data_IF_505282322288
#
_entry.id   IF_505282322288
#
_cell.length_a   1.000
_cell.length_b   1.000
_cell.length_c   1.000
_cell.angle_alpha   90.00
_cell.angle_beta   90.00
_cell.angle_gamma   90.00
#
_symmetry.space_group_name_H-M   'P 1'
#
loop_
_entity.id
_entity.type
_entity.pdbx_description
1 polymer ?
#
# COMPACT_ATOMS: atom_id res chain seq x y z
N UNK A 1 -11.31 -60.31 -36.62
CA UNK A 1 -12.18 -59.34 -36.15
C UNK A 1 -11.68 -58.85 -34.78
N UNK A 2 -11.11 -59.35 -33.73
CA UNK A 2 -10.98 -58.88 -32.25
C UNK A 2 -9.96 -57.30 -32.50
N UNK A 3 -9.22 -56.94 -33.39
CA UNK A 3 -8.38 -56.13 -33.37
C UNK A 3 -9.16 -54.75 -33.54
N UNK A 4 -10.30 -54.46 -34.01
CA UNK A 4 -10.97 -53.74 -34.39
C UNK A 4 -11.73 -52.90 -32.86
N UNK A 5 -12.05 -53.79 -32.12
CA UNK A 5 -13.05 -53.58 -31.09
C UNK A 5 -11.84 -53.09 -30.40
N UNK A 6 -10.66 -53.00 -29.87
CA UNK A 6 -9.60 -52.50 -29.07
C UNK A 6 -9.32 -50.95 -29.53
N UNK A 7 -9.28 -50.57 -30.84
CA UNK A 7 -9.36 -49.14 -31.57
C UNK A 7 -10.20 -48.14 -31.52
N UNK A 8 -11.55 -49.03 -31.25
CA UNK A 8 -12.66 -48.05 -30.43
C UNK A 8 -12.26 -48.20 -29.12
N UNK A 9 -12.42 -48.52 -28.58
CA UNK A 9 -12.38 -49.11 -27.21
C UNK A 9 -11.47 -47.88 -26.70
N UNK A 10 -9.67 -47.65 -27.35
CA UNK A 10 -8.91 -46.99 -27.03
C UNK A 10 -9.37 -45.64 -27.31
N UNK A 11 -10.46 -45.24 -28.63
CA UNK A 11 -10.50 -44.00 -28.74
C UNK A 11 -11.44 -43.24 -27.78
N UNK A 12 -12.69 -44.47 -27.35
CA UNK A 12 -13.44 -43.88 -26.44
C UNK A 12 -12.65 -43.14 -24.84
N UNK A 13 -11.63 -43.90 -24.58
CA UNK A 13 -10.79 -43.88 -23.53
C UNK A 13 -9.77 -42.45 -23.27
N UNK A 14 -9.33 -42.45 -24.72
CA UNK A 14 -8.78 -40.95 -25.10
C UNK A 14 -9.80 -39.58 -24.94
N UNK A 15 -10.69 -39.95 -25.46
CA UNK A 15 -11.74 -38.74 -25.27
C UNK A 15 -12.33 -38.56 -24.14
N UNK A 16 -12.85 -39.64 -23.35
CA UNK A 16 -12.80 -39.13 -21.96
C UNK A 16 -11.50 -38.32 -21.24
N UNK A 17 -10.56 -38.91 -21.11
CA UNK A 17 -9.34 -38.40 -20.47
C UNK A 17 -8.88 -37.19 -21.04
N UNK A 18 -9.32 -36.75 -22.44
CA UNK A 18 -9.21 -35.61 -23.35
C UNK A 18 -10.59 -34.32 -21.97
N UNK A 19 -11.84 -35.19 -21.73
CA UNK A 19 -12.62 -34.13 -21.56
C UNK A 19 -12.23 -34.25 -19.78
N UNK A 20 -11.72 -34.90 -19.15
CA UNK A 20 -11.35 -35.01 -17.76
C UNK A 20 -10.06 -34.03 -17.57
N UNK A 21 -9.23 -33.86 -18.75
CA UNK A 21 -8.30 -33.27 -18.73
C UNK A 21 -8.32 -31.53 -19.01
N UNK A 22 -9.70 -31.34 -19.64
CA UNK A 22 -10.28 -30.11 -19.85
C UNK A 22 -11.37 -29.23 -18.81
N UNK A 23 -12.08 -30.31 -17.87
CA UNK A 23 -12.70 -29.72 -17.06
C UNK A 23 -11.80 -29.53 -16.05
N UNK A 24 -10.48 -30.13 -15.76
CA UNK A 24 -9.54 -29.88 -14.41
C UNK A 24 -8.71 -28.91 -14.92
N UNK A 25 -8.58 -28.66 -15.99
CA UNK A 25 -7.81 -27.13 -16.43
C UNK A 25 -9.03 -26.19 -16.25
N UNK A 26 -10.22 -26.09 -16.67
CA UNK A 26 -11.00 -24.79 -16.18
C UNK A 26 -11.05 -24.71 -15.17
N UNK A 27 -11.18 -25.83 -13.93
CA UNK A 27 -11.47 -25.11 -12.56
C UNK A 27 -10.07 -24.69 -12.12
N UNK A 28 -8.91 -24.94 -12.87
CA UNK A 28 -7.78 -24.57 -12.25
C UNK A 28 -7.48 -23.14 -12.77
N UNK A 29 -7.71 -23.11 -13.93
CA UNK A 29 -7.83 -21.66 -14.23
C UNK A 29 -8.78 -20.30 -14.46
N UNK A 30 -9.95 -20.94 -13.49
CA UNK A 30 -10.94 -20.69 -13.21
C UNK A 30 -10.65 -19.77 -11.08
N UNK A 31 -9.77 -20.76 -10.49
CA UNK A 31 -9.05 -20.56 -9.40
C UNK A 31 -8.19 -19.81 -9.43
N UNK A 32 -6.93 -19.89 -10.42
CA UNK A 32 -5.84 -18.57 -11.05
C UNK A 32 -6.60 -17.34 -10.80
N UNK A 33 -7.59 -17.31 -12.03
CA UNK A 33 -8.72 -16.23 -12.16
C UNK A 33 -8.79 -15.09 -10.73
N UNK A 34 -9.80 -15.98 -9.91
CA UNK A 34 -9.40 -15.51 -8.60
C UNK A 34 -8.86 -14.94 -7.80
N UNK A 35 -7.73 -15.65 -7.68
CA UNK A 35 -6.28 -15.46 -7.35
C UNK A 35 -5.85 -13.72 -7.32
N UNK A 36 -6.15 -13.99 -8.97
CA UNK A 36 -5.20 -12.59 -9.62
C UNK A 36 -6.26 -11.42 -9.68
N UNK A 37 -7.38 -11.61 -9.18
CA UNK A 37 -8.32 -10.84 -9.07
C UNK A 37 -7.89 -9.84 -7.68
N UNK A 38 -7.87 -10.63 -6.84
CA UNK A 38 -7.40 -10.46 -5.06
C UNK A 38 -6.28 -9.85 -5.10
N UNK A 39 -4.85 -10.44 -5.83
CA UNK A 39 -4.00 -10.03 -6.00
C UNK A 39 -3.17 -8.55 -6.70
N UNK A 40 -4.82 -8.28 -7.45
CA UNK A 40 -4.47 -6.72 -8.39
C UNK A 40 -4.66 -5.75 -7.30
N UNK A 41 -5.69 -6.30 -6.48
CA UNK A 41 -6.44 -5.08 -5.75
C UNK A 41 -5.71 -4.37 -4.50
N UNK A 42 -4.66 -6.02 -3.50
CA UNK A 42 -3.64 -5.59 -3.15
C UNK A 42 -2.60 -4.54 -3.93
N UNK A 43 -2.24 -5.07 -4.97
CA UNK A 43 -1.34 -3.98 -5.59
C UNK A 43 -1.52 -2.44 -5.78
N UNK A 44 -3.05 -2.39 -5.97
CA UNK A 44 -3.51 -0.72 -5.88
C UNK A 44 -3.07 -0.31 -5.28
N UNK A 45 -3.84 -0.90 -3.36
CA UNK A 45 -3.39 -0.11 -2.11
C UNK A 45 -1.78 -0.12 -1.76
N UNK A 46 -0.96 -1.12 -2.47
CA UNK A 46 0.17 -1.20 -1.71
C UNK A 46 0.76 0.34 -2.92
N UNK A 47 0.52 0.40 -3.98
CA UNK A 47 1.17 1.57 -4.87
C UNK A 47 0.50 3.00 -4.29
N UNK A 48 -0.84 3.25 -3.87
CA UNK A 48 -1.38 4.03 -3.51
C UNK A 48 -0.49 4.63 -2.04
N UNK A 49 -0.20 3.34 -1.27
CA UNK A 49 0.12 3.85 0.16
C UNK A 49 1.87 4.73 0.09
N UNK A 50 2.59 3.78 -1.43
CA UNK A 50 3.61 3.74 -1.62
C UNK A 50 3.53 5.69 -1.74
N UNK A 51 2.89 6.32 -2.88
CA UNK A 51 2.85 7.44 -3.16
C UNK A 51 2.52 8.33 -2.04
N UNK A 52 1.45 7.84 -1.14
CA UNK A 52 1.48 8.56 -0.25
C UNK A 52 2.69 9.06 0.49
N UNK A 53 3.36 7.94 1.11
CA UNK A 53 4.82 8.62 1.83
C UNK A 53 5.63 9.13 0.80
N UNK A 54 6.07 8.81 -0.62
CA UNK A 54 6.21 9.66 -1.10
C UNK A 54 5.85 11.93 -1.35
N UNK A 55 4.57 11.21 -1.52
CA UNK A 55 3.94 12.73 -1.39
C UNK A 55 4.12 13.30 0.06
N UNK A 56 4.16 12.52 0.83
CA UNK A 56 4.48 13.36 2.20
C UNK A 56 5.82 13.54 2.05
N UNK A 57 6.87 12.99 1.44
CA UNK A 57 8.10 13.19 1.91
C UNK A 57 8.68 14.33 0.76
N UNK A 58 8.31 14.66 -0.66
CA UNK A 58 7.92 15.56 -1.01
C UNK A 58 7.92 16.88 -0.44
N UNK A 59 6.40 17.26 0.30
CA UNK A 59 6.05 17.83 0.85
C UNK A 59 7.35 18.48 2.79
N UNK A 60 8.01 17.19 3.21
CA UNK A 60 8.90 17.31 3.66
C UNK A 60 10.22 18.08 3.17
N UNK A 61 10.34 17.51 1.78
CA UNK A 61 11.59 18.00 1.22
C UNK A 61 11.17 19.81 0.96
N UNK A 62 10.12 19.62 0.44
CA UNK A 62 10.02 21.24 0.18
C UNK A 62 9.79 22.26 0.93
N UNK A 63 8.46 21.90 1.93
CA UNK A 63 8.67 23.20 3.18
C UNK A 63 9.67 22.74 4.30
N UNK A 64 10.27 21.57 4.54
CA UNK A 64 10.88 21.43 5.64
C UNK A 64 10.15 20.71 7.26
N UNK A 65 10.60 20.42 8.19
CA UNK A 65 10.09 19.48 8.71
C UNK A 65 9.25 20.47 10.10
N UNK A 66 9.86 21.70 10.40
CA UNK A 66 9.40 22.76 11.00
C UNK A 66 8.63 23.42 10.61
N UNK A 67 8.35 23.74 9.45
CA UNK A 67 7.38 24.25 8.81
C UNK A 67 5.68 24.66 8.67
N UNK A 68 5.14 25.59 9.65
CA UNK A 68 3.70 25.07 10.52
C UNK A 68 3.76 24.97 12.03
N UNK A 69 4.99 24.31 12.43
CA UNK A 69 5.18 24.04 13.82
C UNK A 69 4.87 24.92 14.90
N UNK A 70 4.44 24.43 16.08
CA UNK A 70 4.72 25.77 17.23
C UNK A 70 5.61 26.41 17.85
N UNK A 71 6.38 27.04 18.11
CA UNK A 71 7.48 27.24 19.11
C UNK A 71 7.54 26.25 19.90
N UNK A 72 6.48 25.65 20.87
CA UNK A 72 7.19 24.63 21.58
C UNK A 72 5.17 24.15 22.02
N UNK A 73 5.26 22.86 22.36
CA UNK A 73 3.99 22.08 22.11
C UNK A 73 3.03 21.35 21.46
N UNK A 74 2.13 21.29 20.88
CA UNK A 74 1.14 20.36 19.99
C UNK A 74 0.31 21.29 18.96
N UNK A 75 0.37 21.75 17.60
CA UNK A 75 -1.11 22.11 16.96
C UNK A 75 -1.24 20.85 16.20
N UNK A 76 -2.58 20.50 15.04
CA UNK A 76 -2.83 20.18 14.02
C UNK A 76 -3.28 20.69 13.05
N UNK A 77 -2.96 20.30 12.15
CA UNK A 77 -3.39 21.05 10.96
C UNK A 77 -3.89 20.22 9.85
N UNK A 78 -5.16 20.36 9.22
CA UNK A 78 -5.60 19.55 7.83
C UNK A 78 -4.72 20.15 6.96
N UNK A 79 -4.59 19.72 5.88
CA UNK A 79 -3.97 20.05 4.37
C UNK A 79 -4.12 19.06 3.37
N UNK A 80 -4.30 19.45 2.04
CA UNK A 80 -4.06 18.66 1.24
C UNK A 80 -3.25 18.24 0.72
N UNK A 81 -2.56 16.88 0.53
CA UNK A 81 -1.04 15.90 -0.22
C UNK A 81 -1.13 16.10 -1.25
N UNK A 82 -0.54 17.03 -2.14
CA UNK A 82 -0.02 16.24 -3.88
C UNK A 82 0.50 15.27 -4.18
N UNK A 83 -0.18 14.15 -4.63
CA UNK A 83 1.08 12.97 -4.98
C UNK A 83 1.36 13.14 -6.53
N UNK A 84 1.45 14.41 -6.99
CA UNK A 84 1.86 14.46 -8.17
C UNK A 84 0.82 16.03 -9.25
N UNK A 85 0.79 15.93 -10.27
CA UNK A 85 0.01 17.14 -10.75
C UNK A 85 -1.71 16.55 -11.00
N UNK A 86 -1.91 15.73 -11.00
CA UNK A 86 -3.71 15.23 -11.04
C UNK A 86 -3.94 14.52 -10.25
N UNK A 87 -3.54 14.40 -8.76
CA UNK A 87 -3.48 13.61 -7.55
C UNK A 87 -3.31 14.22 -6.64
N UNK A 88 -4.13 14.13 -5.95
CA UNK A 88 -4.00 14.96 -4.49
C UNK A 88 -5.06 13.88 -3.80
N UNK A 89 -4.12 14.16 -2.23
CA UNK A 89 -5.43 13.23 -1.06
C UNK A 89 -5.43 14.77 -0.37
N UNK A 90 -6.44 14.43 -0.11
CA UNK A 90 -7.76 15.72 0.61
C UNK A 90 -7.73 14.87 2.46
N UNK A 91 -7.82 16.32 3.25
CA UNK A 91 -7.93 16.15 4.80
C UNK A 91 -6.97 14.91 5.01
N UNK A 92 -5.75 15.27 4.99
CA UNK A 92 -4.65 14.72 5.90
C UNK A 92 -4.54 15.58 6.34
N UNK A 93 -4.57 15.15 8.24
CA UNK A 93 -4.49 15.49 9.24
C UNK A 93 -2.62 15.33 9.28
N UNK A 94 -2.13 16.54 9.49
CA UNK A 94 -0.90 16.38 10.28
C UNK A 94 -0.36 17.45 11.70
N UNK A 95 -0.12 16.52 12.37
CA UNK A 95 0.06 17.06 13.55
C UNK A 95 1.92 16.85 13.78
N UNK A 96 1.81 18.44 14.10
CA UNK A 96 3.56 18.80 14.77
C UNK A 96 3.77 18.91 16.29
N UNK A 97 4.24 18.43 16.93
CA UNK A 97 4.85 18.78 17.98
C UNK A 97 6.13 18.61 18.27
N UNK A 98 6.47 20.06 19.57
CA UNK A 98 7.87 20.48 19.79
C UNK A 98 8.01 19.92 21.05
N UNK A 99 9.46 19.14 20.97
CA UNK A 99 9.36 18.68 22.62
C UNK A 99 11.14 19.10 22.67
N UNK A 100 11.44 19.61 23.93
CA UNK A 100 12.71 19.94 24.11
C UNK A 100 13.56 18.86 24.38
N UNK A 101 14.57 18.71 24.10
CA UNK A 101 15.24 17.73 24.27
C UNK A 101 17.07 18.10 24.83
N UNK A 102 17.50 17.17 25.76
CA UNK A 102 18.85 17.60 26.17
C UNK A 102 19.98 16.32 25.62
N UNK A 103 20.98 17.37 24.92
CA UNK A 103 21.75 16.80 23.92
C UNK A 103 23.06 16.90 25.03
N UNK A 104 23.91 15.99 25.12
CA UNK A 104 24.76 15.91 25.89
C UNK A 104 26.14 15.61 24.55
N UNK A 105 27.52 15.98 24.65
CA UNK A 105 28.68 16.27 23.85
C UNK A 105 29.52 16.77 24.32
N UNK A 106 30.72 15.60 24.52
CA UNK A 106 31.74 15.87 25.61
C UNK A 106 31.47 16.14 26.74
N UNK A 107 30.52 15.67 27.75
CA UNK A 107 30.46 16.30 29.01
C UNK A 107 29.57 17.54 29.07
N UNK A 108 29.30 18.27 27.57
CA UNK A 108 28.52 19.47 28.08
C UNK A 108 26.85 18.97 27.66
N UNK A 109 26.16 19.39 28.57
CA UNK A 109 24.53 19.89 28.24
C UNK A 109 24.12 20.88 27.74
N UNK A 110 23.27 20.53 26.40
CA UNK A 110 22.76 21.75 25.44
C UNK A 110 21.11 21.38 25.31
N UNK A 111 20.62 22.34 25.72
CA UNK A 111 19.07 21.91 25.19
C UNK A 111 18.76 22.14 24.17
N UNK A 112 18.54 21.28 23.36
CA UNK A 112 17.92 21.55 22.10
C UNK A 112 16.14 21.57 21.77
N UNK A 113 15.40 21.83 20.89
CA UNK A 113 14.08 21.42 20.50
C UNK A 113 14.24 20.03 19.50
N UNK A 114 13.57 19.18 19.70
CA UNK A 114 13.07 18.26 18.38
C UNK A 114 11.71 18.29 18.07
N UNK A 115 11.33 18.37 16.17
CA UNK A 115 10.53 18.04 16.11
C UNK A 115 10.05 16.81 15.57
N UNK A 116 8.56 16.62 16.19
CA UNK A 116 8.17 15.27 15.73
C UNK A 116 6.70 15.78 15.06
N UNK A 117 6.80 14.65 13.44
CA UNK A 117 5.82 14.84 12.77
C UNK A 117 5.09 13.56 12.42
N UNK A 118 3.47 13.73 12.84
CA UNK A 118 2.77 12.80 12.74
C UNK A 118 1.76 13.18 11.20
N UNK A 119 1.47 12.54 10.02
CA UNK A 119 0.36 12.85 9.47
C UNK A 119 -0.52 11.63 9.12
N UNK A 120 -2.18 11.44 9.22
CA UNK A 120 -2.87 10.85 9.64
C UNK A 120 -3.77 10.90 8.09
N UNK A 121 -3.88 9.86 7.47
CA UNK A 121 -4.65 9.74 5.68
C UNK A 121 -5.87 8.93 6.03
N UNK A 122 -7.48 9.23 6.10
CA UNK A 122 -8.72 8.94 6.47
C UNK A 122 -8.44 7.91 5.05
N UNK A 123 -8.32 6.24 5.07
CA UNK A 123 -8.46 6.18 3.91
C UNK A 123 -9.59 5.71 3.31
N UNK A 124 -10.06 6.14 2.78
CA UNK A 124 -11.60 5.89 2.32
C UNK A 124 -12.34 5.66 0.82
N UNK A 125 -10.59 5.23 0.27
CA UNK A 125 -10.90 4.35 -1.16
C UNK A 125 -9.75 4.43 -1.49
N UNK A 126 -8.43 4.86 -1.98
CA UNK A 126 -7.14 5.02 -2.45
C UNK A 126 -6.49 4.08 -1.85
N UNK A 127 -6.18 4.41 -0.59
CA UNK A 127 -5.08 3.30 0.42
C UNK A 127 -5.60 1.70 0.96
N UNK A 128 -6.65 1.47 0.69
CA UNK A 128 -7.28 0.21 1.16
C UNK A 128 -8.15 0.84 2.19
N UNK A 129 -8.58 -0.46 2.82
CA UNK A 129 -9.42 -0.12 4.35
C UNK A 129 -8.43 0.22 5.32
N UNK A 130 -9.04 1.40 6.02
CA UNK A 130 -7.65 1.67 7.17
C UNK A 130 -7.44 2.94 7.10
N UNK A 131 -6.71 3.80 7.89
CA UNK A 131 -5.73 4.80 8.27
C UNK A 131 -4.07 4.36 7.96
N UNK A 132 -3.62 5.61 7.46
CA UNK A 132 -2.14 5.44 6.69
C UNK A 132 -1.51 6.36 8.21
N UNK A 133 -0.98 6.27 9.08
CA UNK A 133 -0.53 6.97 10.20
C UNK A 133 1.21 6.75 9.67
N UNK A 134 1.75 7.73 9.48
CA UNK A 134 3.34 8.17 8.91
C UNK A 134 3.67 9.30 10.08
N UNK A 135 5.02 8.82 11.06
CA UNK A 135 5.68 9.39 12.02
C UNK A 135 6.87 9.38 12.00
N UNK A 136 7.72 10.32 12.26
CA UNK A 136 8.92 10.29 12.36
C UNK A 136 9.89 10.46 13.63
#
# INVERSE_FOLDING_TARGET
MARSIDKQRQRGVSLVEALVAMVLLSVLGLGMAHALGRTMMASKFHKAQSLAVQGVRADLQTNGMAQGCPNAGETTSSRDLPLGPNLSIDDVNRTCRVVPVIVTIDNIERNTTSVQLQYEVRAETLLGPGTLTLRN
#
